data_IF_297370133450
#
_entry.id   IF_297370133450
#
_cell.length_a   1.000
_cell.length_b   1.000
_cell.length_c   1.000
_cell.angle_alpha   90.00
_cell.angle_beta   90.00
_cell.angle_gamma   90.00
#
_symmetry.space_group_name_H-M   'P 1'
#
loop_
_entity.id
_entity.type
_entity.pdbx_description
1 polymer ?
#
# COMPACT_ATOMS: atom_id res chain seq x y z
N UNK A 1 -13.80 13.28 20.99
CA UNK A 1 -12.94 12.64 19.89
C UNK A 1 -13.98 13.02 18.94
N UNK A 2 -13.29 12.73 17.70
CA UNK A 2 -13.58 13.23 16.07
C UNK A 2 -14.65 11.95 15.93
N UNK A 3 -15.94 11.96 15.59
CA UNK A 3 -16.00 10.98 14.95
C UNK A 3 -15.80 10.46 13.25
N UNK A 4 -15.32 9.23 12.94
CA UNK A 4 -15.09 8.60 11.49
C UNK A 4 -15.84 8.17 11.20
N UNK A 5 -16.67 9.07 10.11
CA UNK A 5 -17.65 7.98 9.02
C UNK A 5 -16.98 7.15 8.09
N UNK A 6 -17.44 6.04 7.93
CA UNK A 6 -17.01 5.66 7.02
C UNK A 6 -18.10 4.88 6.40
N UNK A 7 -17.65 4.68 4.82
CA UNK A 7 -18.56 3.90 3.71
C UNK A 7 -18.04 2.36 3.84
N UNK A 8 -18.75 1.38 3.97
CA UNK A 8 -18.76 0.11 3.84
C UNK A 8 -19.02 -0.48 2.43
N UNK A 9 -17.96 -1.23 1.82
CA UNK A 9 -18.53 -1.43 0.42
C UNK A 9 -18.05 -3.45 0.35
N UNK A 10 -18.98 -4.19 0.34
CA UNK A 10 -18.90 -5.91 0.78
C UNK A 10 -20.27 -6.17 -0.51
N UNK A 11 -20.05 -7.01 -1.05
CA UNK A 11 -21.25 -7.63 -1.66
C UNK A 11 -21.84 -8.13 -1.14
N UNK A 12 -21.49 -9.21 0.01
CA UNK A 12 -22.30 -10.25 1.04
C UNK A 12 -23.10 -9.29 2.29
N UNK A 13 -23.92 -9.21 1.95
CA UNK A 13 -24.73 -9.02 2.90
C UNK A 13 -24.91 -8.97 4.30
N UNK A 14 -24.22 -10.04 4.54
CA UNK A 14 -24.17 -10.78 6.43
C UNK A 14 -23.26 -10.25 6.26
N UNK A 15 -21.67 -10.13 5.56
CA UNK A 15 -20.69 -9.97 6.05
C UNK A 15 -20.56 -8.23 6.46
N UNK A 16 -21.34 -7.17 5.41
CA UNK A 16 -21.61 -5.99 5.44
C UNK A 16 -22.41 -5.40 6.71
N UNK A 17 -23.46 -6.21 7.10
CA UNK A 17 -24.18 -6.24 8.36
C UNK A 17 -23.02 -6.84 9.83
N UNK A 18 -22.24 -7.62 9.82
CA UNK A 18 -21.65 -8.28 10.88
C UNK A 18 -20.58 -6.75 10.99
N UNK A 19 -20.06 -6.41 9.91
CA UNK A 19 -18.88 -5.45 10.10
C UNK A 19 -19.57 -3.85 10.71
N UNK A 20 -20.56 -3.79 10.14
CA UNK A 20 -21.55 -2.49 10.69
C UNK A 20 -21.81 -2.63 12.25
N UNK A 21 -22.41 -4.17 12.59
CA UNK A 21 -22.37 -4.11 13.80
C UNK A 21 -21.20 -3.73 14.75
N UNK A 22 -19.88 -4.41 14.36
CA UNK A 22 -19.37 -4.36 14.88
C UNK A 22 -18.36 -3.04 15.24
N UNK A 23 -18.32 -2.70 13.73
CA UNK A 23 -17.98 -1.03 13.68
C UNK A 23 -18.17 0.26 14.41
N UNK A 24 -19.93 0.23 14.58
CA UNK A 24 -20.29 0.67 14.91
C UNK A 24 -20.61 0.69 16.55
N UNK A 25 -20.18 -0.62 17.32
CA UNK A 25 -19.86 -0.35 18.59
C UNK A 25 -18.68 0.10 18.93
N UNK A 26 -17.40 0.75 18.35
CA UNK A 26 -16.86 1.65 18.58
C UNK A 26 -17.54 3.10 18.95
N UNK A 27 -17.00 4.05 19.87
CA UNK A 27 -17.66 5.25 20.05
C UNK A 27 -17.29 6.13 19.46
N UNK A 28 -16.06 6.35 18.07
CA UNK A 28 -15.84 6.81 17.63
C UNK A 28 -16.02 6.46 15.85
N UNK A 29 -16.88 5.37 15.34
CA UNK A 29 -17.36 5.34 14.56
C UNK A 29 -18.61 5.54 14.09
N UNK A 30 -18.78 5.78 12.87
CA UNK A 30 -20.09 5.69 12.56
C UNK A 30 -20.08 5.43 10.71
N UNK A 31 -21.25 4.45 10.07
CA UNK A 31 -21.57 3.87 9.11
C UNK A 31 -22.33 4.77 8.51
N UNK A 32 -21.81 5.63 7.26
CA UNK A 32 -22.55 6.86 6.63
C UNK A 32 -23.27 6.23 5.53
N UNK A 33 -22.61 5.13 4.73
CA UNK A 33 -23.56 4.49 3.94
C UNK A 33 -22.78 3.17 3.47
N UNK A 34 -23.82 2.46 2.61
CA UNK A 34 -23.63 1.25 2.08
C UNK A 34 -23.38 0.62 0.79
N UNK A 35 -22.72 -0.12 0.28
CA UNK A 35 -22.68 -0.56 -1.44
C UNK A 35 -22.37 -2.19 -1.12
N UNK A 36 -23.01 -2.42 -2.16
CA UNK A 36 -22.97 -3.97 -2.94
C UNK A 36 -21.69 -3.92 -4.06
N UNK A 37 -21.28 -2.90 -4.39
CA UNK A 37 -19.84 -2.92 -5.66
C UNK A 37 -19.46 -1.66 -5.59
N UNK A 38 -18.13 -1.68 -6.74
CA UNK A 38 -17.05 -0.45 -6.61
C UNK A 38 -18.34 0.49 -7.26
N UNK A 39 -19.12 0.13 -8.38
CA UNK A 39 -20.44 1.26 -8.83
C UNK A 39 -20.97 1.62 -8.15
N UNK A 40 -22.12 0.96 -7.28
CA UNK A 40 -22.56 2.01 -6.17
C UNK A 40 -21.75 2.83 -5.24
N UNK A 41 -20.33 2.17 -4.71
CA UNK A 41 -19.74 3.03 -4.11
C UNK A 41 -19.29 4.22 -4.42
N UNK A 42 -18.86 4.36 -5.56
CA UNK A 42 -17.97 5.72 -6.18
C UNK A 42 -19.45 6.41 -6.83
N UNK A 43 -20.79 5.79 -6.97
CA UNK A 43 -22.11 6.65 -6.63
C UNK A 43 -22.17 7.34 -5.68
N UNK A 44 -22.20 7.00 -4.14
CA UNK A 44 -22.40 7.42 -3.44
C UNK A 44 -21.31 8.21 -2.57
N UNK A 45 -20.22 7.75 -2.89
CA UNK A 45 -18.74 9.26 -2.60
C UNK A 45 -19.17 10.20 -3.41
N UNK A 46 -19.63 10.14 -4.37
CA UNK A 46 -20.02 11.97 -5.31
C UNK A 46 -21.56 12.30 -4.86
N UNK A 47 -22.52 11.63 -3.97
CA UNK A 47 -23.48 12.04 -3.84
C UNK A 47 -22.91 12.78 -2.16
N UNK A 48 -22.26 12.30 -1.50
CA UNK A 48 -21.83 12.40 -0.19
C UNK A 48 -20.65 13.51 -0.05
N UNK A 49 -20.22 13.26 -1.30
CA UNK A 49 -18.79 14.47 -1.13
C UNK A 49 -19.19 15.89 -0.56
N UNK A 50 -18.60 16.78 -0.02
CA UNK A 50 -18.82 18.03 0.49
C UNK A 50 -19.89 18.16 0.96
N UNK A 51 -20.15 17.08 1.54
CA UNK A 51 -21.89 17.16 2.44
C UNK A 51 -21.27 17.01 4.00
N UNK A 52 -22.30 17.34 5.18
CA UNK A 52 -21.97 16.35 6.44
C UNK A 52 -21.51 15.18 6.17
N UNK A 53 -22.25 14.00 5.52
CA UNK A 53 -22.29 12.73 5.91
C UNK A 53 -20.87 12.50 4.63
N UNK A 54 -20.55 13.38 4.45
CA UNK A 54 -18.94 12.68 3.47
C UNK A 54 -18.17 11.68 4.50
N UNK A 55 -17.83 10.55 3.76
CA UNK A 55 -16.64 9.38 4.38
C UNK A 55 -15.59 10.42 4.70
N UNK A 56 -14.88 9.52 5.98
CA UNK A 56 -13.45 9.70 6.25
C UNK A 56 -12.55 8.87 5.72
N UNK A 57 -13.79 7.64 5.35
CA UNK A 57 -12.62 6.25 4.65
C UNK A 57 -13.71 5.30 3.88
N UNK A 58 -13.20 4.35 2.94
CA UNK A 58 -13.67 3.67 2.53
C UNK A 58 -13.33 2.15 2.89
N UNK A 59 -14.19 1.32 3.66
CA UNK A 59 -13.52 0.25 4.03
C UNK A 59 -13.83 -0.61 2.64
N UNK A 60 -13.88 -1.28 2.22
CA UNK A 60 -14.04 -2.10 0.73
C UNK A 60 -13.15 -3.53 0.42
N UNK A 61 -14.35 -4.56 0.00
CA UNK A 61 -13.91 -5.66 0.02
C UNK A 61 -13.14 -5.58 -1.62
N UNK A 62 -12.27 -6.08 -2.16
CA UNK A 62 -11.91 -6.63 -3.45
C UNK A 62 -12.71 -6.92 -4.70
N UNK A 63 -12.96 -8.25 -4.20
CA UNK A 63 -14.21 -9.12 -5.34
C UNK A 63 -15.05 -9.51 -5.10
N UNK A 64 -15.36 -8.25 -5.76
CA UNK A 64 -17.62 -7.73 -5.88
C UNK A 64 -17.99 -7.65 -7.71
N UNK A 65 -19.33 -8.50 -7.79
CA UNK A 65 -19.40 -7.94 -9.15
C UNK A 65 -19.79 -7.08 -9.63
N UNK A 66 -20.06 -6.79 -10.56
CA UNK A 66 -20.08 -5.13 -11.97
C UNK A 66 -19.25 -4.52 -11.65
N UNK A 67 -18.48 -4.41 -10.46
CA UNK A 67 -17.20 -3.73 -10.58
C UNK A 67 -16.24 -3.84 -9.08
N UNK A 68 -15.54 -4.68 -9.22
CA UNK A 68 -14.86 -4.82 -8.12
C UNK A 68 -14.11 -3.55 -7.81
N UNK A 69 -13.10 -4.07 -6.54
CA UNK A 69 -12.73 -2.72 -5.97
C UNK A 69 -11.58 -2.78 -6.06
N UNK A 70 -10.68 -3.08 -6.88
CA UNK A 70 -9.02 -2.43 -7.20
C UNK A 70 -9.69 -1.62 -8.32
N UNK A 71 -10.85 -1.83 -9.21
CA UNK A 71 -11.17 -0.92 -10.76
C UNK A 71 -11.41 0.25 -9.78
N UNK A 72 -12.32 -0.26 -8.71
CA UNK A 72 -13.14 1.25 -7.82
C UNK A 72 -12.19 2.08 -7.14
N UNK A 73 -11.39 1.16 -6.75
CA UNK A 73 -10.24 2.37 -5.86
C UNK A 73 -9.14 3.00 -7.08
N UNK A 74 -9.10 2.49 -7.99
CA UNK A 74 -8.27 3.11 -9.30
C UNK A 74 -9.20 4.52 -9.85
N UNK A 75 -10.34 4.64 -9.71
CA UNK A 75 -11.27 5.69 -9.96
C UNK A 75 -11.33 7.06 -8.88
N UNK A 76 -11.81 6.26 -8.00
CA UNK A 76 -11.85 6.82 -6.38
C UNK A 76 -10.52 7.66 -6.03
N UNK A 77 -9.61 7.01 -6.64
CA UNK A 77 -7.95 8.02 -6.10
C UNK A 77 -7.81 8.73 -7.33
N UNK A 78 -8.03 8.64 -8.84
CA UNK A 78 -8.44 9.38 -9.48
C UNK A 78 -8.76 11.15 -9.21
N UNK A 79 -10.42 11.04 -8.52
CA UNK A 79 -11.27 11.53 -8.78
C UNK A 79 -11.06 12.51 -7.18
N UNK A 80 -10.96 11.71 -6.10
CA UNK A 80 -10.88 11.49 -4.72
C UNK A 80 -9.66 11.19 -4.28
N UNK A 81 -8.84 11.57 -4.26
CA UNK A 81 -7.35 11.28 -4.16
C UNK A 81 -6.94 11.46 -2.42
N UNK A 82 -7.72 12.39 -1.59
CA UNK A 82 -7.78 12.59 -0.23
C UNK A 82 -8.59 11.57 0.61
N UNK A 83 -9.31 11.02 -0.57
CA UNK A 83 -10.49 9.92 0.74
C UNK A 83 -9.74 8.64 0.66
N UNK A 84 -9.16 8.33 2.00
CA UNK A 84 -8.53 7.10 1.91
C UNK A 84 -8.89 5.71 1.17
N UNK A 85 -8.72 5.18 0.96
CA UNK A 85 -9.78 3.32 1.06
C UNK A 85 -8.35 2.27 1.54
N UNK A 86 -9.41 1.60 2.47
CA UNK A 86 -8.49 0.65 3.44
C UNK A 86 -9.61 -0.90 2.76
N UNK A 87 -8.61 -1.71 2.04
CA UNK A 87 -9.05 -3.03 1.53
C UNK A 87 -9.36 -3.84 3.19
N UNK A 88 -10.49 -4.95 2.88
CA UNK A 88 -10.82 -5.95 3.60
C UNK A 88 -11.26 -7.33 2.93
N UNK A 89 -10.63 -8.03 2.62
CA UNK A 89 -11.01 -8.79 1.85
C UNK A 89 -10.68 -9.84 2.43
N UNK A 90 -11.46 -11.81 2.01
CA UNK A 90 -11.03 -12.82 2.33
C UNK A 90 -9.36 -13.74 1.49
N UNK A 91 -8.97 -12.74 0.57
CA UNK A 91 -8.14 -13.12 0.18
C UNK A 91 -6.91 -12.37 -0.30
N UNK A 92 -5.99 -13.35 -0.17
CA UNK A 92 -4.28 -12.88 0.06
C UNK A 92 -3.54 -13.37 -0.95
N UNK A 93 -4.37 -12.73 -1.93
CA UNK A 93 -3.36 -13.14 -3.31
C UNK A 93 -3.38 -11.73 -3.79
N UNK A 94 -1.62 -12.26 -3.97
CA UNK A 94 -0.45 -11.24 -4.41
C UNK A 94 -0.63 -10.09 -5.31
N UNK A 95 -1.49 -10.51 -6.28
CA UNK A 95 -1.70 -9.55 -7.49
C UNK A 95 -3.51 -8.35 -7.11
N UNK A 96 -3.97 -8.83 -6.43
CA UNK A 96 -5.09 -7.68 -5.46
C UNK A 96 -4.41 -6.54 -4.79
N UNK A 97 -3.39 -7.64 -4.20
CA UNK A 97 -2.65 -6.58 -3.28
C UNK A 97 -1.82 -5.92 -3.67
N UNK A 98 -1.05 -5.65 -4.68
CA UNK A 98 -0.27 -5.49 -5.25
C UNK A 98 -0.78 -4.17 -6.08
N UNK A 99 -2.31 -4.53 -6.81
CA UNK A 99 -2.63 -3.06 -7.70
C UNK A 99 -3.49 -2.34 -6.51
N UNK A 100 -3.93 -3.00 -5.74
CA UNK A 100 -4.86 -1.88 -4.89
C UNK A 100 -3.70 -0.89 -4.11
N UNK A 101 -2.64 -1.61 -4.08
CA UNK A 101 -2.12 -0.30 -3.25
C UNK A 101 -1.05 0.38 -4.35
N UNK A 102 -1.01 -0.39 -5.56
CA UNK A 102 -0.75 0.98 -6.67
C UNK A 102 -1.55 1.88 -6.86
N UNK A 103 -3.09 1.57 -6.92
CA UNK A 103 -4.12 2.50 -7.56
C UNK A 103 -4.02 3.56 -6.04
N UNK A 104 -3.22 3.05 -5.22
CA UNK A 104 -3.30 4.02 -3.98
C UNK A 104 -4.28 3.79 -2.71
N UNK A 105 -4.87 2.80 -2.53
CA UNK A 105 -5.08 1.64 -1.48
C UNK A 105 -4.44 2.49 -0.31
N UNK A 106 -4.70 2.97 1.17
CA UNK A 106 -4.14 2.89 2.01
C UNK A 106 -4.06 1.72 3.23
N UNK A 107 -4.80 0.98 2.68
CA UNK A 107 -3.96 -0.05 3.64
C UNK A 107 -5.02 -1.61 2.86
N UNK A 108 -4.26 -2.53 3.33
CA UNK A 108 -5.10 -4.27 2.73
C UNK A 108 -5.09 -5.15 4.14
N UNK A 109 -5.83 -5.57 4.32
CA UNK A 109 -5.95 -6.33 6.12
C UNK A 109 -6.87 -7.76 5.43
N UNK A 110 -6.97 -8.69 5.88
CA UNK A 110 -7.61 -9.76 5.51
C UNK A 110 -8.91 -9.69 6.70
N UNK A 111 -10.33 -10.22 5.88
CA UNK A 111 -11.23 -10.26 6.81
C UNK A 111 -11.46 -11.05 8.07
N UNK A 112 -10.89 -12.12 8.24
CA UNK A 112 -10.31 -12.98 9.52
C UNK A 112 -9.56 -11.92 10.71
N UNK A 113 -8.90 -10.43 10.03
CA UNK A 113 -8.29 -9.86 11.38
C UNK A 113 -9.49 -9.42 12.09
N UNK A 114 -8.05 -9.33 13.36
CA UNK A 114 -9.50 -8.85 14.46
C UNK A 114 -9.88 -7.26 14.57
N UNK A 115 -11.02 -7.68 15.06
CA UNK A 115 -11.96 -5.96 14.91
C UNK A 115 -11.46 -4.89 15.57
N UNK A 116 -10.14 -4.98 16.48
CA UNK A 116 -10.02 -4.01 17.10
C UNK A 116 -8.19 -3.43 16.39
N UNK A 117 -8.18 -4.58 15.45
CA UNK A 117 -6.55 -4.06 14.44
C UNK A 117 -7.53 -3.71 13.14
N UNK A 118 -8.72 -4.07 13.15
CA UNK A 118 -9.35 -3.44 11.69
C UNK A 118 -9.33 -1.83 12.23
N UNK A 119 -10.13 -1.52 13.67
CA UNK A 119 -10.73 -0.33 13.77
C UNK A 119 -9.03 0.46 14.31
N UNK A 120 -8.02 -0.10 14.62
CA UNK A 120 -7.06 0.62 14.52
C UNK A 120 -5.82 1.15 13.49
N UNK A 121 -6.49 0.17 12.17
CA UNK A 121 -6.32 0.54 11.03
C UNK A 121 -6.93 1.64 10.51
N UNK A 122 -8.53 1.63 10.59
CA UNK A 122 -9.14 2.80 10.23
C UNK A 122 -8.65 4.06 10.49
N UNK A 123 -8.63 4.45 12.09
CA UNK A 123 -7.72 5.32 12.81
C UNK A 123 -6.91 5.92 12.35
N UNK A 124 -5.49 4.67 11.91
CA UNK A 124 -4.22 5.11 11.35
C UNK A 124 -4.20 5.38 9.72
N UNK A 125 -5.44 4.67 9.04
CA UNK A 125 -5.29 5.46 7.46
C UNK A 125 -6.33 6.79 7.10
N UNK A 126 -7.23 7.32 8.57
CA UNK A 126 -7.76 8.47 8.25
C UNK A 126 -6.53 9.37 8.54
N UNK A 127 -5.59 9.06 9.11
CA UNK A 127 -4.13 10.02 9.64
C UNK A 127 -3.47 10.00 8.30
N UNK A 128 -3.75 9.20 7.05
CA UNK A 128 -2.66 9.54 6.15
C UNK A 128 -1.27 8.41 6.48
N UNK A 129 -1.36 7.70 7.00
CA UNK A 129 -0.57 6.27 6.94
C UNK A 129 -1.29 5.11 6.56
N UNK A 130 0.16 4.41 6.35
CA UNK A 130 -0.31 2.89 5.08
C UNK A 130 -0.32 1.82 6.15
N UNK A 131 -1.37 0.84 5.96
CA UNK A 131 -1.33 -0.19 6.84
C UNK A 131 -1.22 -1.43 5.77
N UNK A 132 -0.56 -2.65 6.35
CA UNK A 132 -0.62 -3.86 5.76
C UNK A 132 -0.59 -5.12 6.74
N UNK A 133 -1.93 -5.51 6.27
CA UNK A 133 -1.91 -7.34 7.57
C UNK A 133 -0.63 -7.65 8.16
N UNK A 134 -0.37 -8.89 8.78
CA UNK A 134 0.78 -9.54 8.78
C UNK A 134 1.05 -10.47 7.88
N UNK A 135 2.74 -10.62 7.14
CA UNK A 135 3.05 -10.96 6.15
C UNK A 135 2.55 -10.42 4.45
N UNK A 136 1.30 -9.19 4.57
CA UNK A 136 0.84 -9.30 3.10
C UNK A 136 1.86 -8.00 2.55
N UNK A 137 3.14 -7.49 3.68
CA UNK A 137 3.94 -6.48 3.34
C UNK A 137 5.07 -7.29 2.32
N UNK A 138 5.36 -8.36 2.43
CA UNK A 138 6.77 -9.14 1.69
C UNK A 138 5.72 -9.38 0.83
N UNK A 139 4.81 -9.72 0.48
CA UNK A 139 3.89 -10.15 -0.82
C UNK A 139 3.72 -9.58 -1.51
N UNK A 140 3.36 -7.80 -1.07
CA UNK A 140 3.18 -6.78 -1.75
C UNK A 140 4.66 -6.34 -2.34
N UNK A 141 5.79 -6.27 -1.81
CA UNK A 141 7.26 -5.92 -2.02
C UNK A 141 7.89 -6.78 -3.01
N UNK A 142 7.26 -8.25 -2.37
CA UNK A 142 7.97 -8.79 -4.03
C UNK A 142 7.25 -9.11 -5.05
N UNK A 143 6.06 -8.88 -5.42
CA UNK A 143 5.43 -8.51 -6.89
C UNK A 143 5.32 -6.95 -7.45
N UNK A 144 5.42 -5.86 -6.18
CA UNK A 144 5.51 -4.80 -6.88
C UNK A 144 6.52 -3.98 -7.89
N UNK A 145 7.90 -5.05 -7.38
CA UNK A 145 9.16 -4.65 -8.22
C UNK A 145 9.12 -6.14 -9.83
N UNK A 146 8.22 -7.33 -9.70
CA UNK A 146 7.78 -7.73 -11.19
C UNK A 146 7.18 -6.79 -12.11
N UNK A 147 6.33 -5.96 -11.33
CA UNK A 147 5.16 -5.55 -12.70
C UNK A 147 5.83 -4.31 -13.16
N UNK A 148 6.77 -3.27 -12.30
CA UNK A 148 7.31 -2.13 -12.53
C UNK A 148 8.51 -1.82 -13.62
N UNK A 149 9.55 -3.62 -13.70
CA UNK A 149 10.79 -3.35 -14.76
C UNK A 149 10.43 -5.09 -15.23
N UNK A 150 10.27 -4.64 -17.06
CA UNK A 150 10.79 -5.42 -17.94
C UNK A 150 12.10 -5.95 -17.76
N UNK A 151 12.03 -7.55 -17.24
CA UNK A 151 13.14 -8.31 -17.14
C UNK A 151 14.53 -8.09 -17.15
N UNK A 152 14.58 -7.66 -18.46
CA UNK A 152 15.48 -7.27 -19.65
C UNK A 152 16.02 -5.92 -19.26
N UNK A 153 14.91 -5.39 -19.27
CA UNK A 153 15.78 -3.69 -19.59
C UNK A 153 16.22 -3.41 -17.64
N UNK A 154 15.64 -3.63 -17.07
CA UNK A 154 16.50 -4.00 -15.24
C UNK A 154 17.33 -4.70 -15.39
N UNK A 155 17.97 -5.71 -16.08
CA UNK A 155 18.91 -6.40 -15.90
C UNK A 155 20.38 -5.89 -16.76
N UNK A 156 19.95 -4.94 -17.74
CA UNK A 156 20.66 -4.45 -18.51
C UNK A 156 21.68 -2.87 -17.78
N UNK A 157 20.24 -2.24 -16.69
CA UNK A 157 20.45 -1.24 -15.62
C UNK A 157 20.98 -1.23 -14.78
N UNK A 158 20.78 -2.77 -14.22
CA UNK A 158 22.27 -3.04 -13.09
C UNK A 158 23.37 -3.64 -13.44
N UNK A 159 23.43 -4.04 -14.79
CA UNK A 159 24.61 -4.31 -15.25
C UNK A 159 25.82 -3.27 -15.51
N UNK A 160 24.91 -1.70 -15.77
CA UNK A 160 25.63 -0.64 -16.07
C UNK A 160 25.82 -0.05 -14.68
N UNK A 161 25.60 -0.29 -13.95
CA UNK A 161 26.00 -0.14 -12.14
C UNK A 161 27.45 0.20 -12.66
N UNK A 162 28.16 1.09 -12.00
CA UNK A 162 29.48 1.09 -11.82
C UNK A 162 29.87 -0.19 -10.32
N UNK A 163 31.25 -1.06 -10.45
CA UNK A 163 31.54 -1.78 -9.30
C UNK A 163 31.17 -1.13 -7.72
N UNK A 164 31.29 -0.08 -7.62
CA UNK A 164 31.05 0.83 -6.89
C UNK A 164 29.87 0.90 -6.36
N UNK A 165 29.10 1.16 -6.96
CA UNK A 165 27.76 1.14 -6.79
C UNK A 165 27.27 -0.20 -6.65
N UNK A 166 26.89 -0.88 -7.25
CA UNK A 166 27.17 -2.81 -7.09
C UNK A 166 27.34 -2.82 -5.60
N UNK A 167 28.44 -2.70 -5.13
CA UNK A 167 29.32 -2.97 -3.58
C UNK A 167 28.17 -2.07 -2.46
N UNK A 168 27.88 -1.02 -2.67
CA UNK A 168 26.71 0.20 -1.74
C UNK A 168 25.83 -1.01 -1.95
N UNK A 169 25.20 -1.18 -3.29
CA UNK A 169 23.65 -1.74 -3.25
C UNK A 169 23.40 -3.17 -2.70
N UNK A 170 24.77 -4.36 -2.09
CA UNK A 170 24.22 -5.10 -1.75
C UNK A 170 24.21 -4.96 -0.38
N UNK A 171 25.13 -3.85 -0.20
CA UNK A 171 25.79 -3.45 1.39
C UNK A 171 24.24 -2.99 1.95
N UNK A 172 23.52 -2.14 0.97
CA UNK A 172 22.02 -1.39 1.66
C UNK A 172 20.79 -2.56 1.43
N UNK A 173 20.83 -3.87 0.54
CA UNK A 173 20.24 -4.96 0.86
C UNK A 173 20.40 -5.76 1.95
N UNK A 174 21.68 -5.99 2.84
CA UNK A 174 21.80 -6.72 3.92
C UNK A 174 21.86 -5.78 5.18
N UNK A 175 20.87 -4.49 4.70
CA UNK A 175 20.72 -3.52 5.65
C UNK A 175 21.24 -2.85 6.45
N UNK A 176 23.07 -2.56 6.20
CA UNK A 176 23.74 -1.41 6.59
C UNK A 176 23.27 0.10 6.48
N UNK A 177 23.51 0.52 7.43
CA UNK A 177 23.59 1.89 7.47
C UNK A 177 24.51 2.70 6.64
N UNK A 178 24.24 4.07 6.30
CA UNK A 178 25.29 4.56 5.64
C UNK A 178 27.04 5.07 6.06
N UNK A 179 26.81 4.69 7.76
CA UNK A 179 28.10 4.73 8.36
C UNK A 179 28.83 3.37 8.34
N UNK A 180 28.18 2.53 7.87
CA UNK A 180 28.42 0.99 8.32
C UNK A 180 29.00 0.77 7.01
N UNK A 181 28.14 0.96 5.76
CA UNK A 181 28.77 1.20 3.90
C UNK A 181 30.11 2.30 4.39
N UNK A 182 30.70 3.06 4.95
CA UNK A 182 31.76 3.91 4.78
C UNK A 182 32.56 3.06 5.29
N UNK A 183 32.70 2.76 6.19
CA UNK A 183 33.57 1.76 7.34
C UNK A 183 33.99 0.68 6.29
N UNK A 184 33.41 -0.15 6.16
CA UNK A 184 33.45 -1.42 5.35
C UNK A 184 34.04 -1.04 3.91
N UNK A 185 33.65 -0.21 2.92
CA UNK A 185 34.26 0.33 1.81
C UNK A 185 35.49 1.33 1.81
N UNK A 186 35.51 1.79 3.29
CA UNK A 186 36.99 2.78 3.56
C UNK A 186 36.34 3.91 2.75
N UNK A 187 35.21 4.84 2.76
CA UNK A 187 35.05 6.13 2.40
C UNK A 187 34.29 6.84 2.95
N UNK A 188 33.89 7.86 2.49
CA UNK A 188 33.19 9.02 3.55
C UNK A 188 31.77 8.57 3.90
N UNK A 189 31.18 8.57 4.53
CA UNK A 189 29.70 8.60 4.26
C UNK A 189 28.97 9.40 3.57
N UNK A 190 29.74 10.98 3.01
CA UNK A 190 28.98 11.55 2.10
C UNK A 190 29.33 11.18 0.47
N UNK A 191 29.98 9.93 0.36
CA UNK A 191 30.63 9.46 -0.49
C UNK A 191 29.25 8.24 -0.76
N UNK A 192 28.70 7.67 0.35
CA UNK A 192 28.00 6.62 0.32
C UNK A 192 26.47 7.06 -0.05
N UNK A 193 26.07 8.19 0.46
CA UNK A 193 25.71 9.32 -0.05
C UNK A 193 24.93 9.61 -1.24
N UNK A 194 26.18 10.15 -2.03
CA UNK A 194 26.35 10.25 -3.15
C UNK A 194 25.95 9.02 -3.91
N UNK A 195 26.56 8.19 -3.51
CA UNK A 195 25.85 6.34 -4.15
C UNK A 195 24.70 6.28 -4.19
N UNK A 196 24.27 6.45 -3.08
CA UNK A 196 22.75 5.69 -2.91
C UNK A 196 22.19 7.14 -3.76
N UNK A 197 22.69 7.97 -3.99
CA UNK A 197 21.54 9.05 -5.24
C UNK A 197 21.90 8.47 -6.12
N UNK A 198 22.93 8.47 -6.70
CA UNK A 198 22.89 7.57 -8.07
C UNK A 198 22.22 6.49 -8.18
N UNK A 199 22.50 5.46 -7.40
CA UNK A 199 21.47 4.70 -7.76
C UNK A 199 20.21 4.26 -7.81
N UNK A 200 19.93 5.22 -6.81
CA UNK A 200 18.17 6.05 -6.61
C UNK A 200 17.81 6.19 -8.15
N UNK A 201 18.53 6.96 -8.67
CA UNK A 201 18.82 7.81 -10.22
C UNK A 201 18.64 6.64 -11.02
N UNK A 202 19.60 6.02 -11.05
CA UNK A 202 19.66 5.45 -12.28
C UNK A 202 18.69 4.38 -12.52
N UNK A 203 18.34 3.56 -11.18
CA UNK A 203 17.40 2.23 -11.11
C UNK A 203 15.79 2.77 -11.21
N UNK A 204 15.80 4.34 -11.14
CA UNK A 204 14.22 4.97 -10.93
C UNK A 204 13.96 3.97 -9.82
N UNK A 205 13.93 4.08 -8.72
CA UNK A 205 13.89 4.41 -7.38
C UNK A 205 13.56 5.16 -6.57
N UNK A 206 12.71 5.44 -5.62
CA UNK A 206 11.97 6.17 -5.03
C UNK A 206 12.65 6.49 -3.71
N UNK A 207 13.27 5.33 -3.22
CA UNK A 207 14.22 5.26 -1.47
C UNK A 207 14.66 3.97 -1.78
N UNK A 208 15.72 4.08 -0.36
CA UNK A 208 16.85 3.16 -0.42
C UNK A 208 16.16 1.86 0.36
N UNK A 209 14.81 1.87 0.74
CA UNK A 209 14.09 0.55 0.58
C UNK A 209 13.58 -0.05 -0.57
N UNK A 210 13.38 0.58 -1.43
CA UNK A 210 13.08 0.11 -2.76
C UNK A 210 14.44 -0.39 -3.52
N UNK A 211 15.33 -0.12 -3.13
CA UNK A 211 17.27 -0.08 -3.45
C UNK A 211 17.19 -1.63 -2.92
N UNK A 212 17.18 -2.14 -1.17
CA UNK A 212 17.47 -3.31 -0.72
C UNK A 212 16.48 -4.06 -1.53
N UNK A 213 15.74 -3.45 -1.64
CA UNK A 213 14.50 -5.09 -2.27
C UNK A 213 14.49 -5.56 -3.67
N UNK A 214 15.39 -4.65 -4.20
CA UNK A 214 15.87 -4.76 -5.76
C UNK A 214 17.32 -5.60 -5.48
N UNK A 215 18.12 -5.41 -4.60
CA UNK A 215 19.22 -5.90 -4.77
C UNK A 215 18.95 -7.36 -4.24
N UNK A 216 18.00 -7.81 -3.19
CA UNK A 216 17.60 -8.91 -2.36
C UNK A 216 17.23 -9.71 -3.59
N UNK A 217 16.25 -9.08 -4.55
CA UNK A 217 15.48 -10.24 -5.54
C UNK A 217 17.05 -10.83 -6.91
N UNK A 218 17.68 -9.52 -6.99
CA UNK A 218 18.35 -10.00 -8.07
C UNK A 218 19.71 -10.71 -7.98
N UNK A 219 19.63 -11.17 -6.63
CA UNK A 219 21.02 -11.90 -5.81
C UNK A 219 21.84 -11.35 -5.80
N UNK A 220 22.21 -10.08 -6.10
CA UNK A 220 23.07 -9.25 -5.89
C UNK A 220 23.91 -9.10 -4.20
N UNK A 221 23.57 -10.54 -3.73
CA UNK A 221 24.37 -10.16 -2.27
C UNK A 221 26.06 -11.08 -2.52
#
# INVERSE_FOLDING_TARGET
>A
MTMIRILLVDDQTIIRQGLRSLLESQADFQIVGEAENGKIAIALVEQLYDTPEQPDLILMDVRMPIMDGVAAIKKLSEKFSSLPVLVLSTFDDDEYITQAMQFGAKGYLLKDTAIEEIASAIRTATKGYTQLGPGLFQKFLTRSFQYNFPSEELSQTLQALSPREKEVLSLIAKGASNKEIAQELYISERTVKAHVTSILSQLNLRDRTQAAILATQYRLL
#
